data_IF_114182479723
#
_entry.id   IF_114182479723
#
_cell.length_a   1.000
_cell.length_b   1.000
_cell.length_c   1.000
_cell.angle_alpha   90.00
_cell.angle_beta   90.00
_cell.angle_gamma   90.00
#
_symmetry.space_group_name_H-M   'P 1'
#
loop_
_entity.id
_entity.type
_entity.pdbx_description
1 polymer ?
#
# COMPACT_ATOMS: atom_id res chain seq x y z
N UNK A 1 11.04 17.54 8.09
CA UNK A 1 10.83 16.92 6.81
C UNK A 1 9.79 15.63 6.31
N UNK A 2 9.58 15.18 4.97
CA UNK A 2 9.08 13.62 5.22
C UNK A 2 9.36 12.79 6.07
N UNK A 3 11.06 12.46 6.35
CA UNK A 3 11.36 11.35 6.73
C UNK A 3 10.75 11.48 8.81
N UNK A 4 10.57 13.04 9.11
CA UNK A 4 10.50 12.58 10.75
C UNK A 4 8.60 12.98 10.65
N UNK A 5 7.90 12.68 10.04
CA UNK A 5 6.99 11.74 9.98
C UNK A 5 6.27 10.95 10.81
N UNK A 6 5.69 10.67 11.94
CA UNK A 6 5.30 9.40 12.64
C UNK A 6 4.67 8.73 11.51
N UNK A 7 4.12 7.40 11.85
CA UNK A 7 3.20 6.69 10.72
C UNK A 7 2.27 6.43 11.97
N UNK A 8 1.24 6.72 11.83
CA UNK A 8 -0.10 6.67 13.20
C UNK A 8 -0.95 6.48 12.34
N UNK A 9 -2.06 6.14 12.85
CA UNK A 9 -3.21 5.52 12.90
C UNK A 9 -4.10 6.38 11.72
N UNK A 10 -3.75 7.65 11.36
CA UNK A 10 -4.60 8.40 9.92
C UNK A 10 -3.69 8.47 8.90
N UNK A 11 -2.57 7.95 9.07
CA UNK A 11 -1.29 8.01 8.27
C UNK A 11 -1.33 6.90 7.41
N UNK A 12 -1.80 5.72 8.30
CA UNK A 12 -2.01 4.65 7.58
C UNK A 12 -3.22 4.40 6.91
N UNK A 13 -4.38 5.26 7.00
CA UNK A 13 -6.01 5.31 6.78
C UNK A 13 -5.73 6.14 5.37
N UNK A 14 -5.25 7.71 5.05
CA UNK A 14 -4.89 8.17 4.15
C UNK A 14 -3.80 8.87 3.85
N UNK A 15 -2.73 8.24 4.08
CA UNK A 15 -1.28 8.27 3.42
C UNK A 15 -0.48 6.85 3.26
N UNK A 16 -1.34 5.93 3.22
CA UNK A 16 -0.72 4.45 3.36
C UNK A 16 0.58 4.70 2.14
N UNK A 17 0.79 5.13 1.44
CA UNK A 17 2.10 5.07 0.94
C UNK A 17 3.31 6.46 1.12
N UNK A 18 2.86 6.53 2.41
CA UNK A 18 3.81 7.28 3.66
C UNK A 18 5.36 6.98 3.64
N UNK A 19 5.53 5.18 3.56
CA UNK A 19 6.60 4.39 3.94
C UNK A 19 7.29 4.30 2.67
N UNK A 20 7.07 4.28 1.44
CA UNK A 20 6.90 4.25 -0.01
C UNK A 20 8.13 5.47 -0.13
N UNK A 21 7.10 6.14 0.11
CA UNK A 21 8.27 7.81 -0.40
C UNK A 21 8.93 8.29 1.10
N UNK A 22 8.98 8.00 2.13
CA UNK A 22 9.81 8.28 3.11
C UNK A 22 11.37 7.48 2.59
N UNK A 23 11.08 6.43 1.84
CA UNK A 23 12.04 5.23 1.43
C UNK A 23 12.87 5.82 0.49
N UNK A 24 12.28 6.48 -0.64
CA UNK A 24 12.55 7.27 -1.76
C UNK A 24 13.34 8.01 -1.21
N UNK A 25 13.19 9.39 -0.53
CA UNK A 25 13.66 9.98 0.02
C UNK A 25 14.70 9.95 0.85
N UNK A 26 14.81 8.90 1.82
CA UNK A 26 15.93 8.25 2.08
C UNK A 26 17.34 8.48 0.95
N UNK A 27 16.78 7.70 0.43
CA UNK A 27 17.63 6.65 -0.59
C UNK A 27 18.28 8.48 -1.74
N UNK A 28 17.63 9.39 -1.97
CA UNK A 28 18.00 9.88 -2.51
C UNK A 28 18.89 11.17 -1.87
N UNK A 29 18.90 11.29 -0.44
CA UNK A 29 19.45 12.07 0.77
C UNK A 29 21.08 10.88 0.80
N UNK A 30 20.87 9.90 0.23
CA UNK A 30 22.69 8.57 0.56
C UNK A 30 22.06 8.24 1.77
N UNK A 31 21.22 7.84 2.48
CA UNK A 31 21.11 7.55 3.89
C UNK A 31 20.28 6.14 3.61
N UNK A 32 20.79 5.14 2.93
CA UNK A 32 20.48 3.73 2.10
C UNK A 32 19.60 2.53 3.35
N UNK A 33 20.69 2.48 4.02
CA UNK A 33 20.35 1.71 5.09
C UNK A 33 18.98 1.88 6.00
N UNK A 34 18.90 3.51 5.78
CA UNK A 34 17.58 3.89 6.84
C UNK A 34 15.87 3.92 5.44
N UNK A 35 16.35 4.03 4.13
CA UNK A 35 15.59 3.47 2.77
C UNK A 35 15.28 1.77 3.29
N UNK A 36 16.51 0.99 3.53
CA UNK A 36 15.98 -0.34 3.33
C UNK A 36 15.29 -1.10 4.73
N UNK A 37 15.09 -0.04 5.80
CA UNK A 37 15.04 -0.34 7.01
C UNK A 37 13.26 -0.08 7.06
N UNK A 38 12.98 1.24 6.12
CA UNK A 38 11.77 1.58 6.26
C UNK A 38 10.76 0.67 5.32
N UNK A 39 11.57 -0.20 4.40
CA UNK A 39 10.55 -0.40 2.80
C UNK A 39 10.88 -2.18 3.37
N UNK A 40 11.64 -2.70 4.57
CA UNK A 40 11.38 -4.55 5.26
C UNK A 40 10.58 -3.86 6.12
N UNK A 41 9.93 -2.79 6.79
CA UNK A 41 9.13 -2.86 8.09
C UNK A 41 7.85 -3.37 7.20
N UNK A 42 7.74 -1.78 6.00
CA UNK A 42 6.80 -2.39 5.28
C UNK A 42 6.05 -2.81 4.66
N UNK A 43 7.18 -3.72 4.04
CA UNK A 43 6.95 -5.13 3.35
C UNK A 43 6.31 -6.38 4.13
N UNK A 44 6.72 -6.52 5.82
CA UNK A 44 6.55 -7.42 6.88
C UNK A 44 5.04 -6.95 6.88
N UNK A 45 4.59 -6.07 7.25
CA UNK A 45 3.73 -4.96 7.91
C UNK A 45 2.58 -5.21 6.83
N UNK A 46 2.44 -5.12 5.63
CA UNK A 46 1.49 -4.90 4.43
C UNK A 46 1.08 -6.33 4.11
N UNK A 47 2.40 -7.44 4.14
CA UNK A 47 2.36 -8.95 3.95
C UNK A 47 1.35 -9.25 5.06
N UNK A 48 1.45 -8.95 6.27
CA UNK A 48 0.69 -9.70 7.71
C UNK A 48 -0.56 -8.96 7.34
N UNK A 49 -0.79 -7.70 7.02
CA UNK A 49 -2.53 -7.54 7.16
C UNK A 49 -3.65 -7.89 5.80
N UNK A 50 -2.33 -8.25 4.45
CA UNK A 50 -3.08 -8.89 3.29
C UNK A 50 -4.10 -10.30 3.68
N UNK A 51 -3.42 -11.19 4.34
CA UNK A 51 -4.20 -12.56 4.99
C UNK A 51 -4.71 -12.13 5.86
N UNK A 52 -4.83 -11.03 6.97
CA UNK A 52 -5.47 -10.80 7.90
C UNK A 52 -7.18 -10.64 8.06
N UNK A 53 -7.48 -12.24 8.90
CA UNK A 53 -9.19 -11.98 8.51
C UNK A 53 -9.81 -10.60 9.58
N UNK A 54 -10.67 -9.83 9.13
CA UNK A 54 -10.85 -8.61 9.37
C UNK A 54 -12.52 -9.45 10.47
N UNK A 55 -13.21 -8.62 11.02
CA UNK A 55 -14.25 -7.51 11.78
C UNK A 55 -15.58 -7.93 11.30
N UNK A 56 -15.29 -7.90 9.90
CA UNK A 56 -16.07 -7.34 8.83
C UNK A 56 -16.47 -6.24 8.11
N UNK A 57 -15.58 -5.74 8.30
CA UNK A 57 -14.74 -4.23 7.95
C UNK A 57 -13.46 -4.32 7.61
N UNK A 58 -13.71 -3.19 6.21
CA UNK A 58 -12.17 -2.62 5.68
C UNK A 58 -12.16 -1.81 5.18
N UNK A 59 -11.47 0.08 5.72
CA UNK A 59 -11.39 1.04 4.99
C UNK A 59 -13.01 1.50 4.71
N UNK A 60 -13.62 1.18 5.77
CA UNK A 60 -15.53 2.18 5.55
C UNK A 60 -15.59 2.41 7.15
N UNK A 61 -16.30 3.66 6.89
CA UNK A 61 -17.07 4.28 8.18
C UNK A 61 -18.27 3.49 8.04
N UNK A 62 -18.29 2.80 9.46
CA UNK A 62 -19.67 1.96 9.38
C UNK A 62 -21.25 2.71 9.59
N UNK A 63 -21.25 3.62 8.75
CA UNK A 63 -22.37 4.25 8.16
C UNK A 63 -22.99 3.83 6.62
N UNK A 64 -21.81 3.51 5.76
CA UNK A 64 -21.89 3.64 4.52
C UNK A 64 -21.50 1.75 3.98
N UNK A 65 -22.02 0.91 4.62
CA UNK A 65 -21.84 -0.35 4.40
C UNK A 65 -22.70 -1.24 2.96
N UNK A 66 -23.89 -0.72 2.46
CA UNK A 66 -24.95 -0.81 1.50
C UNK A 66 -23.78 -0.70 0.04
N UNK A 67 -22.89 0.28 0.45
CA UNK A 67 -22.44 0.56 -1.07
C UNK A 67 -21.13 0.14 -0.95
N UNK A 68 -20.23 -0.30 -0.05
CA UNK A 68 -18.61 -1.04 0.38
C UNK A 68 -18.59 -2.13 -0.25
N UNK A 69 -17.89 -2.41 -1.28
CA UNK A 69 -17.13 -3.73 -1.36
C UNK A 69 -16.82 -4.97 -0.34
N UNK A 70 -16.96 -5.90 -0.71
CA UNK A 70 -16.45 -7.13 0.33
C UNK A 70 -15.35 -6.72 1.26
N UNK A 71 -15.38 -6.69 2.59
CA UNK A 71 -14.44 -6.71 2.97
C UNK A 71 -12.97 -7.18 2.92
N UNK A 72 -12.85 -8.38 2.33
CA UNK A 72 -11.96 -9.62 2.08
C UNK A 72 -11.55 -8.68 0.91
N UNK A 73 -11.80 -8.78 -0.40
CA UNK A 73 -12.12 -7.71 -1.83
C UNK A 73 -11.01 -6.81 -1.43
N UNK A 74 -11.53 -5.40 -0.57
CA UNK A 74 -11.26 -4.26 -0.24
C UNK A 74 -9.54 -4.56 0.35
N UNK A 75 -9.57 -5.21 1.13
CA UNK A 75 -8.43 -5.54 2.07
C UNK A 75 -7.19 -6.01 0.85
N UNK A 76 -7.92 -7.11 0.04
CA UNK A 76 -6.88 -7.51 -0.57
C UNK A 76 -6.19 -6.61 -1.72
N UNK A 77 -7.44 -5.76 -2.11
CA UNK A 77 -6.78 -4.88 -3.41
C UNK A 77 -6.18 -4.28 -2.84
N UNK A 78 -6.35 -3.08 -1.44
CA UNK A 78 -5.32 -2.27 -0.88
C UNK A 78 -4.04 -2.64 -0.73
N UNK A 79 -3.88 -3.95 0.22
CA UNK A 79 -2.76 -4.66 0.07
C UNK A 79 -1.66 -5.00 -1.17
N UNK A 80 -2.28 -5.26 -1.89
CA UNK A 80 -1.64 -5.83 -3.37
C UNK A 80 -1.50 -4.33 -4.11
N UNK A 81 -1.90 -3.36 -4.28
CA UNK A 81 -1.29 -2.25 -4.37
C UNK A 81 0.02 -1.74 -3.66
N UNK A 82 0.05 -1.96 -1.84
CA UNK A 82 1.12 -1.79 -1.50
C UNK A 82 1.88 -2.20 -1.68
N UNK A 83 2.05 -3.74 -2.07
CA UNK A 83 3.35 -4.74 -2.11
C UNK A 83 3.47 -4.41 -3.65
N UNK A 84 2.63 -4.04 -4.73
CA UNK A 84 3.07 -3.69 -5.44
C UNK A 84 4.08 -2.60 -5.38
N UNK A 85 4.27 -1.14 -4.99
CA UNK A 85 4.99 -0.37 -4.57
C UNK A 85 6.39 -0.69 -3.90
N UNK A 86 6.15 -2.19 -2.79
CA UNK A 86 7.68 -2.78 -2.47
C UNK A 86 8.29 -3.25 -3.85
N UNK A 87 7.35 -3.82 -4.56
CA UNK A 87 8.11 -4.56 -5.87
C UNK A 87 8.47 -3.99 -7.34
N UNK A 88 8.03 -2.51 -6.99
CA UNK A 88 8.59 -1.42 -7.89
C UNK A 88 9.68 -0.85 -7.18
N UNK A 89 9.99 -0.77 -6.10
CA UNK A 89 11.13 0.25 -5.20
C UNK A 89 12.24 -1.11 -5.39
N UNK A 90 11.97 -2.16 -5.39
CA UNK A 90 13.13 -3.51 -5.41
C UNK A 90 13.41 -3.44 -6.90
N UNK A 91 13.11 -2.87 -7.79
CA UNK A 91 13.30 -3.00 -9.38
C UNK A 91 12.35 -4.04 -10.32
N UNK A 92 11.41 -5.04 -9.13
CA UNK A 92 10.99 -5.86 -9.78
C UNK A 92 9.17 -5.55 -10.41
N UNK A 93 9.85 -5.41 -11.67
CA UNK A 93 8.70 -4.23 -12.69
C UNK A 93 7.73 -5.16 -13.20
N UNK A 94 7.93 -6.37 -13.13
CA UNK A 94 6.85 -7.09 -13.87
C UNK A 94 5.88 -7.58 -12.56
N UNK A 95 6.49 -8.41 -11.86
CA UNK A 95 5.54 -8.44 -10.51
C UNK A 95 4.80 -7.54 -9.67
N UNK A 96 5.51 -6.31 -10.22
CA UNK A 96 4.69 -4.80 -9.84
C UNK A 96 3.69 -4.77 -10.39
N UNK A 97 3.63 -4.60 -11.95
CA UNK A 97 2.27 -4.58 -12.87
C UNK A 97 1.24 -5.80 -12.34
N UNK A 98 1.46 -6.87 -12.21
CA UNK A 98 1.06 -8.16 -11.93
C UNK A 98 0.21 -7.30 -10.67
N UNK A 99 0.52 -7.45 -9.19
CA UNK A 99 0.46 -6.65 -8.27
C UNK A 99 -0.87 -5.39 -8.46
N UNK A 100 -0.37 -4.32 -8.96
CA UNK A 100 -1.26 -3.41 -9.54
C UNK A 100 -2.56 -3.22 -10.42
N UNK A 101 -2.67 -4.44 -11.47
CA UNK A 101 -3.42 -5.55 -11.93
C UNK A 101 -4.32 -5.82 -11.46
N UNK A 102 -3.95 -6.92 -10.29
CA UNK A 102 -5.08 -7.61 -9.19
C UNK A 102 -5.62 -6.74 -8.45
N UNK A 103 -4.98 -5.40 -7.76
CA UNK A 103 -5.48 -4.21 -6.93
C UNK A 103 -6.62 -3.74 -7.78
N UNK A 104 -5.92 -3.23 -9.45
CA UNK A 104 -7.56 -2.46 -9.73
C UNK A 104 -8.49 -3.33 -9.97
N UNK A 105 -8.33 -4.68 -11.09
CA UNK A 105 -9.84 -5.44 -10.53
C UNK A 105 -10.28 -5.39 -9.46
N UNK A 106 -9.48 -5.50 -8.12
CA UNK A 106 -10.18 -5.24 -7.01
C UNK A 106 -10.94 -4.27 -6.87
N UNK A 107 -10.01 -3.41 -6.72
CA UNK A 107 -10.43 -1.52 -6.19
C UNK A 107 -10.36 -0.84 -7.82
N UNK A 108 -11.63 -0.68 -8.89
CA UNK A 108 -11.28 -0.23 -10.70
C UNK A 108 -11.58 1.09 -9.94
N UNK A 109 -12.35 1.65 -9.14
CA UNK A 109 -12.63 3.59 -8.69
C UNK A 109 -11.00 4.03 -7.94
N UNK A 110 -9.93 3.28 -7.54
CA UNK A 110 -8.43 3.91 -7.45
C UNK A 110 -8.08 4.12 -8.67
N UNK A 111 -8.34 5.75 -8.52
CA UNK A 111 -7.40 6.45 -9.48
C UNK A 111 -5.66 5.83 -9.67
N UNK A 112 -5.26 5.77 -8.24
CA UNK A 112 -3.70 5.29 -7.85
C UNK A 112 -3.49 4.02 -8.74
N UNK A 113 -4.38 2.81 -8.15
CA UNK A 113 -4.12 1.52 -9.04
C UNK A 113 -4.23 1.42 -10.63
N UNK A 114 -5.41 2.14 -11.02
CA UNK A 114 -5.07 2.68 -12.37
C UNK A 114 -3.82 3.03 -13.14
N UNK A 115 -3.81 4.31 -12.63
CA UNK A 115 -2.09 4.47 -13.07
C UNK A 115 -0.88 3.54 -13.13
N UNK A 116 -0.55 3.22 -11.74
CA UNK A 116 0.30 2.06 -11.91
C UNK A 116 0.30 0.66 -12.51
N UNK A 117 -0.95 0.28 -12.55
CA UNK A 117 -1.43 -0.86 -13.89
C UNK A 117 -1.10 -0.67 -14.82
N UNK A 118 -1.48 0.71 -15.68
CA UNK A 118 -1.10 0.92 -16.99
C UNK A 118 0.20 1.68 -17.29
N UNK A 119 0.91 1.64 -15.81
CA UNK A 119 3.11 2.54 -16.16
C UNK A 119 3.29 1.11 -17.25
#
# INVERSE_FOLDING_TARGET
>A
MILDIEVEFFSNMHLRELPYYQALCAEALGLQQKAWNIMARAKRDWSFNLDRKGNGFFSTTPFFISFAQGPAIARRAYYQYLLGLVKLYEGDRERAKALFQESYAGNSDSLFCHYYAHL
#
